data_IF_137109075515
#
_entry.id   IF_137109075515
#
_cell.length_a   1.000
_cell.length_b   1.000
_cell.length_c   1.000
_cell.angle_alpha   90.00
_cell.angle_beta   90.00
_cell.angle_gamma   90.00
#
_symmetry.space_group_name_H-M   'P 1'
#
loop_
_entity.id
_entity.type
_entity.pdbx_description
1 polymer ?
#
# COMPACT_ATOMS: atom_id res chain seq x y z
N UNK A 1 -16.88 -20.65 5.25
CA UNK A 1 -17.83 -19.93 4.53
C UNK A 1 -17.51 -19.68 3.50
N UNK A 2 -17.92 -19.01 2.09
CA UNK A 2 -17.50 -18.32 1.15
C UNK A 2 -16.98 -17.37 1.18
N UNK A 3 -15.87 -16.54 0.73
CA UNK A 3 -15.34 -14.90 1.60
C UNK A 3 -16.36 -14.33 0.83
N UNK A 4 -16.93 -13.45 1.61
CA UNK A 4 -18.25 -12.17 2.01
C UNK A 4 -17.41 -10.94 0.70
N UNK A 5 -18.18 -10.98 -0.19
CA UNK A 5 -17.93 -9.19 -1.20
C UNK A 5 -17.01 -8.20 -0.31
N UNK A 6 -17.62 -7.65 1.03
CA UNK A 6 -16.96 -6.75 1.93
C UNK A 6 -16.15 -6.72 2.13
N UNK A 7 -15.22 -8.03 2.55
CA UNK A 7 -14.48 -8.71 3.12
C UNK A 7 -12.92 -8.63 1.96
N UNK A 8 -13.64 -9.48 1.19
CA UNK A 8 -12.47 -8.78 -0.18
C UNK A 8 -12.43 -7.76 -0.46
N UNK A 9 -13.05 -7.05 -0.98
CA UNK A 9 -13.38 -5.46 -1.09
C UNK A 9 -12.54 -4.29 0.13
N UNK A 10 -12.60 -4.53 1.23
CA UNK A 10 -12.31 -3.92 2.30
C UNK A 10 -10.92 -4.21 1.97
N UNK A 11 -10.06 -5.46 1.82
CA UNK A 11 -8.51 -6.06 1.70
C UNK A 11 -8.19 -5.07 0.52
N UNK A 12 -9.14 -5.04 -0.68
CA UNK A 12 -8.64 -4.85 -2.18
C UNK A 12 -8.36 -3.23 -1.78
N UNK A 13 -9.52 -2.49 -0.73
CA UNK A 13 -9.09 -0.76 -1.08
C UNK A 13 -8.04 -0.62 -0.62
N UNK A 14 -7.41 -1.29 0.71
CA UNK A 14 -6.45 -1.34 1.75
C UNK A 14 -5.08 -1.11 0.74
N UNK A 15 -5.05 -2.35 -0.42
CA UNK A 15 -3.68 -2.64 -1.06
C UNK A 15 -3.90 -1.36 -1.95
N UNK A 16 -4.97 -0.71 -2.48
CA UNK A 16 -4.96 0.42 -3.82
C UNK A 16 -4.57 1.64 -2.96
N UNK A 17 -5.73 1.96 -1.83
CA UNK A 17 -4.68 2.76 -1.35
C UNK A 17 -3.18 3.15 -1.00
N UNK A 18 -2.78 2.22 -0.75
CA UNK A 18 -1.29 2.12 -0.22
C UNK A 18 -0.27 1.98 -1.99
N UNK A 19 -1.25 1.04 -2.32
CA UNK A 19 -0.85 1.52 -3.98
C UNK A 19 -0.21 2.58 -4.99
N UNK A 20 -1.91 3.16 -4.77
CA UNK A 20 -1.99 4.74 -4.76
C UNK A 20 -1.43 5.93 -4.19
N UNK A 21 -0.83 5.75 -2.76
CA UNK A 21 -0.13 6.72 -2.35
C UNK A 21 0.85 6.60 -2.57
N UNK A 22 1.50 5.38 -2.78
CA UNK A 22 3.09 4.99 -3.02
C UNK A 22 3.34 5.39 -4.51
N UNK A 23 2.32 5.06 -5.46
CA UNK A 23 2.63 5.81 -7.01
C UNK A 23 2.92 7.28 -6.84
N UNK A 24 2.68 8.31 -6.09
CA UNK A 24 2.79 9.42 -5.92
C UNK A 24 4.08 10.11 -5.36
N UNK A 25 4.00 8.95 -3.92
CA UNK A 25 5.61 9.47 -3.27
C UNK A 25 6.77 8.97 -3.89
N UNK A 26 6.38 7.77 -4.36
CA UNK A 26 8.39 7.18 -4.92
C UNK A 26 8.56 8.23 -6.28
N UNK A 27 7.81 8.76 -7.13
CA UNK A 27 8.28 9.75 -7.71
C UNK A 27 8.76 10.68 -7.24
N UNK A 28 7.73 11.50 -6.45
CA UNK A 28 8.13 12.91 -6.14
C UNK A 28 9.32 12.55 -4.75
N UNK A 29 9.61 11.83 -4.35
CA UNK A 29 11.19 11.01 -3.71
C UNK A 29 12.22 11.00 -4.23
N UNK A 30 12.33 10.68 -5.45
CA UNK A 30 13.36 10.78 -6.28
C UNK A 30 13.27 12.08 -7.27
N UNK A 31 13.02 12.54 -7.41
CA UNK A 31 12.52 14.39 -7.77
C UNK A 31 13.37 15.22 -6.94
N UNK A 32 13.07 14.85 -5.41
CA UNK A 32 13.15 15.64 -4.55
C UNK A 32 14.92 15.39 -4.04
N UNK A 33 15.18 14.23 -4.34
CA UNK A 33 16.36 13.88 -4.19
C UNK A 33 17.34 14.13 -4.89
N UNK A 34 16.94 14.41 -6.42
CA UNK A 34 17.79 15.25 -7.36
C UNK A 34 18.14 16.53 -6.71
N UNK A 35 17.21 17.06 -5.60
CA UNK A 35 16.70 18.65 -5.87
C UNK A 35 17.52 19.31 -3.99
N UNK A 36 17.89 18.05 -3.59
CA UNK A 36 17.52 18.52 -1.89
C UNK A 36 18.94 17.95 -1.51
N UNK A 37 19.51 18.55 -0.21
CA UNK A 37 20.62 18.56 0.67
C UNK A 37 20.21 17.48 1.11
N UNK A 38 21.38 16.64 1.58
CA UNK A 38 20.92 15.81 2.57
C UNK A 38 19.89 16.31 4.24
N UNK A 39 18.96 15.70 4.47
CA UNK A 39 18.41 16.12 5.95
C UNK A 39 16.91 16.41 5.78
N UNK A 40 16.23 16.66 5.39
CA UNK A 40 15.13 17.00 5.18
C UNK A 40 14.15 16.61 6.20
N UNK A 41 13.23 16.92 7.19
CA UNK A 41 12.78 16.31 8.61
C UNK A 41 11.15 16.14 8.16
N UNK A 42 10.88 16.05 7.18
CA UNK A 42 9.56 15.74 6.56
C UNK A 42 9.55 13.99 6.06
N UNK A 43 10.87 13.35 5.51
CA UNK A 43 10.66 12.38 5.50
C UNK A 43 10.02 11.71 6.72
N UNK A 44 10.72 11.15 8.08
CA UNK A 44 9.82 10.77 8.84
C UNK A 44 8.75 10.66 9.02
N UNK A 45 8.04 12.28 9.07
CA UNK A 45 7.00 11.92 9.57
C UNK A 45 5.84 11.17 8.63
N UNK A 46 6.15 10.90 7.05
CA UNK A 46 5.37 10.29 6.24
C UNK A 46 5.66 8.67 6.21
N UNK A 47 6.78 8.68 6.92
CA UNK A 47 7.13 7.01 7.24
C UNK A 47 6.24 6.77 8.61
N UNK A 48 6.52 7.59 9.35
CA UNK A 48 5.77 7.40 10.59
C UNK A 48 4.30 7.15 10.48
N UNK A 49 3.53 8.22 9.43
CA UNK A 49 2.26 8.39 9.31
C UNK A 49 1.80 6.63 8.38
N UNK A 50 2.71 6.35 7.80
CA UNK A 50 2.51 5.52 6.52
C UNK A 50 2.36 3.93 7.59
N UNK A 51 3.17 3.90 8.66
CA UNK A 51 3.25 2.10 9.60
C UNK A 51 2.15 3.15 10.59
N UNK A 52 1.93 3.48 11.13
CA UNK A 52 0.71 4.05 12.06
C UNK A 52 -0.91 3.84 11.56
N UNK A 53 -0.87 4.17 10.22
CA UNK A 53 -2.05 3.67 9.23
C UNK A 53 -2.28 2.15 9.31
N UNK A 54 -0.79 1.72 8.50
CA UNK A 54 -0.56 0.26 8.22
C UNK A 54 -1.08 -0.42 9.60
N UNK A 55 -0.94 -0.05 10.66
CA UNK A 55 -1.22 -0.75 12.24
C UNK A 55 -2.58 -0.58 12.59
N UNK A 56 -2.82 0.61 12.24
CA UNK A 56 -4.61 0.16 12.75
C UNK A 56 -5.77 -0.04 11.89
N UNK A 57 -5.40 0.10 10.45
CA UNK A 57 -6.50 -0.94 9.90
C UNK A 57 -6.51 -2.40 9.91
N UNK A 58 -4.88 -2.80 10.43
CA UNK A 58 -4.11 -3.94 10.60
C UNK A 58 -5.40 -4.40 12.00
N UNK A 59 -5.23 -3.39 13.17
CA UNK A 59 -5.57 -4.04 14.19
C UNK A 59 -7.05 -3.76 14.08
N UNK A 60 -7.93 -3.17 13.12
CA UNK A 60 -9.38 -2.80 13.35
C UNK A 60 -9.81 -4.14 12.27
N UNK A 61 -8.94 -5.09 11.58
CA UNK A 61 -9.11 -5.89 11.05
C UNK A 61 -9.35 -7.26 11.34
N UNK A 62 -8.36 -7.29 12.62
CA UNK A 62 -8.30 -8.07 13.68
C UNK A 62 -9.66 -7.87 14.62
N UNK A 63 -10.01 -7.16 15.29
CA UNK A 63 -11.23 -6.70 15.62
C UNK A 63 -12.62 -6.93 14.59
N UNK A 64 -12.21 -6.69 13.85
CA UNK A 64 -13.61 -7.25 13.10
C UNK A 64 -14.18 -8.48 12.35
N UNK A 65 -12.83 -9.08 12.16
CA UNK A 65 -12.74 -10.80 11.94
C UNK A 65 -13.39 -11.13 13.46
N UNK A 66 -12.58 -11.13 14.59
CA UNK A 66 -13.17 -11.39 15.79
C UNK A 66 -14.16 -11.62 16.92
N UNK A 67 -15.06 -10.21 16.42
CA UNK A 67 -15.72 -9.87 17.27
C UNK A 67 -16.81 -9.03 16.29
N UNK A 68 -17.45 -9.69 14.71
CA UNK A 68 -18.58 -9.56 14.01
C UNK A 68 -19.23 -10.59 15.10
N UNK A 69 -20.60 -10.06 14.56
CA UNK A 69 -21.43 -11.36 15.14
C UNK A 69 -21.61 -12.76 15.09
N UNK A 70 -21.22 -13.21 14.01
CA UNK A 70 -20.76 -14.59 13.91
C UNK A 70 -19.23 -15.15 13.68
N UNK A 71 -18.38 -14.24 14.18
CA UNK A 71 -17.54 -14.52 14.54
C UNK A 71 -16.72 -15.55 15.44
N UNK A 72 -15.82 -15.55 15.59
CA UNK A 72 -15.21 -16.85 16.87
C UNK A 72 -15.48 -16.42 18.25
N UNK A 73 -15.06 -14.54 18.26
CA UNK A 73 -14.98 -14.17 19.52
C UNK A 73 -13.79 -14.51 20.45
N UNK A 74 -12.55 -15.17 19.76
CA UNK A 74 -11.26 -15.69 20.68
C UNK A 74 -11.68 -17.01 20.68
N UNK A 75 -12.60 -17.30 20.43
CA UNK A 75 -12.62 -18.94 20.47
C UNK A 75 -12.30 -19.81 19.66
N UNK A 76 -10.86 -20.62 19.82
CA UNK A 76 -10.61 -20.93 18.78
C UNK A 76 -10.35 -22.69 18.47
N UNK A 77 -11.30 -22.92 19.92
CA UNK A 77 -11.73 -24.40 19.75
C UNK A 77 -12.64 -24.72 20.42
N UNK A 78 -14.17 -25.35 20.67
CA UNK A 78 -15.15 -25.48 20.94
C UNK A 78 -15.02 -26.63 21.57
N UNK A 79 -15.00 -26.56 23.43
CA UNK A 79 -14.90 -28.16 23.92
C UNK A 79 -16.54 -28.64 23.93
N UNK A 80 -17.18 -27.96 23.71
CA UNK A 80 -18.33 -28.52 23.06
C UNK A 80 -19.16 -29.51 22.39
N UNK A 81 -18.29 -29.72 20.89
CA UNK A 81 -18.46 -29.66 20.02
C UNK A 81 -17.00 -30.70 19.38
N UNK A 82 -15.88 -30.53 20.23
CA UNK A 82 -14.65 -31.12 19.68
C UNK A 82 -14.70 -30.82 18.80
N UNK A 83 -14.56 -29.43 17.64
CA UNK A 83 -14.48 -29.19 17.14
C UNK A 83 -13.91 -27.99 16.76
N UNK A 84 -12.47 -27.16 15.73
CA UNK A 84 -11.95 -25.87 15.78
C UNK A 84 -13.29 -25.01 15.23
N UNK A 85 -13.52 -23.92 15.58
CA UNK A 85 -14.66 -22.64 15.37
C UNK A 85 -14.08 -21.75 14.37
N UNK A 86 -14.78 -21.93 13.36
CA UNK A 86 -14.58 -20.89 12.45
C UNK A 86 -13.31 -20.16 11.97
N UNK A 87 -12.24 -21.39 11.86
CA UNK A 87 -11.00 -20.91 11.51
C UNK A 87 -10.44 -20.26 10.25
N UNK A 88 -11.39 -20.08 9.27
CA UNK A 88 -11.55 -18.80 8.36
C UNK A 88 -11.48 -17.51 8.99
N UNK A 89 -11.89 -16.86 9.80
CA UNK A 89 -11.79 -15.90 11.05
C UNK A 89 -10.41 -15.85 11.25
N UNK A 90 -10.29 -16.97 11.90
CA UNK A 90 -8.83 -16.77 12.39
C UNK A 90 -7.73 -16.99 11.58
N UNK A 91 -7.59 -17.18 10.30
CA UNK A 91 -6.33 -17.33 9.28
C UNK A 91 -6.57 -15.78 8.99
N UNK A 92 -7.88 -14.84 8.65
CA UNK A 92 -8.08 -13.34 8.03
C UNK A 92 -6.92 -12.76 9.32
N UNK A 93 -7.64 -12.93 10.99
CA UNK A 93 -6.48 -11.94 11.64
C UNK A 93 -5.14 -12.22 12.19
N UNK A 94 -4.98 -13.77 11.59
CA UNK A 94 -3.59 -14.32 11.46
C UNK A 94 -2.29 -13.15 10.00
N UNK A 95 -3.24 -13.28 9.19
CA UNK A 95 -2.69 -12.10 7.75
C UNK A 95 -2.76 -10.79 8.62
N UNK A 96 -3.72 -9.95 9.24
CA UNK A 96 -3.76 -9.25 10.13
C UNK A 96 -2.88 -8.81 11.27
N UNK A 97 -2.60 -9.39 11.57
CA UNK A 97 -1.57 -9.58 12.64
C UNK A 97 -0.17 -9.13 12.13
N UNK A 98 0.63 -10.01 11.04
CA UNK A 98 2.07 -10.00 10.61
C UNK A 98 1.67 -8.28 9.78
N UNK A 99 0.42 -7.75 9.27
CA UNK A 99 0.77 -6.77 8.90
C UNK A 99 0.56 -5.43 9.76
N UNK A 100 -0.04 -5.78 10.85
CA UNK A 100 0.14 -5.10 12.02
C UNK A 100 1.45 -4.90 12.89
N UNK A 101 2.40 -6.23 13.07
CA UNK A 101 3.71 -6.22 13.06
C UNK A 101 4.44 -5.26 12.35
N UNK A 102 3.97 -5.24 10.86
CA UNK A 102 4.93 -4.85 9.79
C UNK A 102 4.30 -3.47 10.15
N UNK A 103 3.34 -2.87 10.18
CA UNK A 103 3.07 -1.45 10.81
C UNK A 103 3.92 -0.40 11.97
N UNK A 104 3.82 -1.47 13.39
CA UNK A 104 4.72 -0.86 13.97
C UNK A 104 6.40 -1.18 14.08
N UNK A 105 6.98 -1.82 12.68
CA UNK A 105 8.00 -2.35 12.78
C UNK A 105 8.65 -0.66 12.14
N UNK A 106 7.52 -0.24 11.21
CA UNK A 106 7.60 0.69 10.47
C UNK A 106 7.52 2.51 11.33
N UNK A 107 6.78 2.37 12.12
CA UNK A 107 6.91 3.54 13.31
C UNK A 107 7.75 3.05 14.48
N UNK A 108 8.58 1.98 14.96
CA UNK A 108 9.44 2.04 15.65
C UNK A 108 10.60 2.04 14.95
N UNK A 109 11.20 2.12 13.91
CA UNK A 109 12.46 2.25 13.04
C UNK A 109 12.72 3.73 12.69
N UNK A 110 11.24 4.55 12.78
CA UNK A 110 11.31 6.24 13.34
C UNK A 110 11.31 6.76 14.16
N UNK A 111 11.37 5.62 15.38
CA UNK A 111 11.84 6.16 16.96
C UNK A 111 13.19 6.21 17.08
N UNK A 112 13.38 7.10 18.82
CA UNK A 112 14.69 6.63 18.58
C UNK A 112 15.50 5.21 19.16
N UNK A 113 14.52 4.71 18.95
CA UNK A 113 14.96 2.62 18.93
C UNK A 113 15.51 2.85 17.46
N UNK A 114 16.87 2.62 17.66
CA UNK A 114 17.92 2.33 16.51
C UNK A 114 17.85 0.93 15.77
N UNK A 115 16.65 0.58 15.28
CA UNK A 115 16.26 -0.57 14.31
C UNK A 115 17.31 -0.66 13.16
N UNK A 116 17.67 -1.88 13.03
CA UNK A 116 18.48 -2.41 11.37
C UNK A 116 18.03 -2.03 10.33
N UNK A 117 18.72 -1.23 9.53
CA UNK A 117 17.91 -0.50 8.18
C UNK A 117 17.68 -1.68 7.40
N UNK A 118 16.54 -1.63 6.87
CA UNK A 118 15.76 -2.97 5.72
C UNK A 118 14.51 -3.81 6.77
N UNK A 119 14.62 -3.53 8.17
CA UNK A 119 13.73 -4.20 9.04
C UNK A 119 12.45 -4.33 8.62
N UNK A 120 11.82 -3.18 8.09
CA UNK A 120 11.09 -2.23 8.14
C UNK A 120 10.03 -3.10 6.35
N UNK A 121 11.00 -3.39 5.52
CA UNK A 121 10.65 -4.14 4.16
C UNK A 121 10.91 -5.80 4.45
N UNK A 122 12.10 -5.98 5.53
CA UNK A 122 11.38 -7.52 5.84
C UNK A 122 10.34 -7.99 6.59
N UNK A 123 9.76 -7.36 7.29
CA UNK A 123 8.21 -7.51 7.71
C UNK A 123 7.44 -7.42 7.16
N UNK A 124 7.48 -6.12 5.99
CA UNK A 124 6.18 -6.48 5.49
C UNK A 124 6.44 -7.29 4.29
N UNK A 125 7.63 -8.10 3.73
CA UNK A 125 7.81 -8.86 3.24
C UNK A 125 6.81 -9.92 4.08
N UNK A 126 7.52 -10.69 5.31
CA UNK A 126 7.10 -11.45 6.03
C UNK A 126 5.58 -11.57 6.05
N UNK A 127 4.66 -10.27 6.08
CA UNK A 127 3.22 -10.25 6.07
C UNK A 127 2.62 -10.95 4.64
N UNK A 128 3.28 -10.46 3.25
CA UNK A 128 3.08 -10.71 2.06
C UNK A 128 3.31 -12.09 1.97
N UNK A 129 4.13 -13.14 2.33
CA UNK A 129 4.49 -14.25 2.02
C UNK A 129 3.46 -15.30 3.25
N UNK A 130 2.60 -14.46 4.26
CA UNK A 130 2.08 -15.07 5.10
C UNK A 130 0.85 -15.12 4.10
N UNK A 131 0.24 -14.19 3.63
CA UNK A 131 -1.07 -14.17 2.64
C UNK A 131 -0.55 -15.01 1.91
N UNK A 132 0.23 -14.98 1.21
CA UNK A 132 0.54 -16.34 -0.52
C UNK A 132 0.25 -17.71 0.51
N UNK A 133 0.72 -17.85 1.74
CA UNK A 133 0.85 -19.38 2.66
C UNK A 133 -0.64 -19.96 2.91
N UNK A 134 -1.47 -18.61 2.76
CA UNK A 134 -2.88 -18.99 3.21
C UNK A 134 -3.88 -18.52 2.15
N UNK A 135 -3.40 -18.31 0.92
CA UNK A 135 -4.15 -17.89 -0.25
C UNK A 135 -5.28 -19.48 -0.57
N UNK A 136 -4.38 -20.65 -0.87
CA UNK A 136 -4.52 -21.57 -1.70
C UNK A 136 -5.61 -22.70 -0.86
N UNK A 137 -6.17 -22.23 0.09
CA UNK A 137 -7.65 -22.96 1.11
C UNK A 137 -8.97 -22.98 0.04
N UNK A 138 -9.28 -23.03 -1.57
CA UNK A 138 -10.44 -23.32 -1.50
C UNK A 138 -10.39 -24.54 -2.45
N UNK A 139 -11.80 -24.84 -2.30
CA UNK A 139 -11.70 -26.63 -2.91
C UNK A 139 -12.70 -26.38 -4.31
N UNK A 140 -13.25 -24.89 -4.90
CA UNK A 140 -13.84 -25.17 -5.87
C UNK A 140 -12.72 -24.38 -7.20
N UNK A 141 -13.22 -25.05 -8.02
CA UNK A 141 -11.74 -24.87 -9.46
C UNK A 141 -11.45 -23.34 -9.35
N UNK A 142 -13.04 -22.44 -9.73
CA UNK A 142 -13.16 -20.85 -10.29
C UNK A 142 -12.31 -20.62 -8.59
N UNK A 143 -12.53 -20.81 -7.40
CA UNK A 143 -12.03 -19.76 -6.23
C UNK A 143 -10.29 -19.82 -6.19
N UNK A 144 -10.08 -21.62 -6.59
CA UNK A 144 -8.60 -21.62 -6.58
C UNK A 144 -7.67 -20.70 -7.62
N UNK A 145 -8.50 -21.26 -9.02
CA UNK A 145 -7.80 -20.12 -10.09
C UNK A 145 -7.74 -18.78 -9.75
N UNK A 146 -8.86 -17.96 -8.99
CA UNK A 146 -8.53 -16.33 -8.73
C UNK A 146 -7.97 -16.42 -7.44
N UNK A 147 -7.61 -16.97 -6.78
CA UNK A 147 -6.73 -17.30 -5.75
C UNK A 147 -5.06 -17.08 -6.14
N UNK A 148 -5.28 -18.15 -7.01
CA UNK A 148 -3.98 -18.47 -7.59
C UNK A 148 -3.01 -17.59 -8.11
N UNK A 149 -3.88 -16.44 -9.33
CA UNK A 149 -3.82 -15.63 -10.08
C UNK A 149 -3.32 -14.19 -9.04
N UNK A 150 -4.02 -14.06 -7.75
CA UNK A 150 -4.08 -13.00 -6.41
C UNK A 150 -2.51 -13.94 -6.32
N UNK A 151 -2.20 -14.88 -5.32
CA UNK A 151 -0.55 -15.31 -4.88
C UNK A 151 0.10 -14.88 -6.13
N UNK A 152 0.10 -15.10 -7.08
CA UNK A 152 1.32 -14.66 -7.97
C UNK A 152 1.45 -12.57 -7.71
N UNK A 153 0.76 -12.25 -8.18
CA UNK A 153 0.59 -11.00 -7.53
C UNK A 153 1.14 -10.27 -6.51
N UNK A 154 0.86 -10.80 -5.18
CA UNK A 154 1.29 -10.94 -3.57
C UNK A 154 3.07 -11.41 -3.89
N UNK A 155 3.63 -12.63 -4.35
CA UNK A 155 4.59 -12.86 -4.07
C UNK A 155 5.64 -11.77 -5.26
N UNK A 156 5.19 -11.69 -6.39
CA UNK A 156 5.82 -10.87 -6.97
C UNK A 156 6.35 -9.44 -6.33
N UNK A 157 4.94 -8.55 -5.66
CA UNK A 157 5.42 -7.57 -4.47
C UNK A 157 6.16 -7.98 -3.36
N UNK A 158 5.88 -9.19 -2.68
CA UNK A 158 7.04 -9.82 -1.76
C UNK A 158 8.50 -10.28 -2.15
N UNK A 159 8.48 -10.81 -3.20
CA UNK A 159 9.87 -10.90 -3.80
C UNK A 159 10.73 -9.13 -3.88
N UNK A 160 9.84 -8.18 -4.69
CA UNK A 160 10.29 -6.81 -4.38
C UNK A 160 10.74 -6.17 -2.91
N UNK A 161 9.65 -6.19 -2.16
CA UNK A 161 10.27 -5.90 -0.60
C UNK A 161 11.53 -7.01 -0.20
N UNK A 162 11.93 -8.13 -0.61
CA UNK A 162 12.54 -8.51 -0.21
C UNK A 162 14.06 -8.48 -0.66
N UNK A 163 13.90 -7.90 -2.12
CA UNK A 163 15.16 -7.02 -2.59
C UNK A 163 15.45 -6.28 -2.08
N UNK A 164 14.27 -5.15 -1.67
CA UNK A 164 14.91 -3.84 -0.92
C UNK A 164 15.33 -3.63 0.11
N UNK A 165 15.37 -4.70 0.99
CA UNK A 165 16.16 -5.07 2.02
C UNK A 165 17.58 -5.01 1.85
N UNK A 166 18.06 -5.07 1.02
CA UNK A 166 19.34 -5.40 0.83
C UNK A 166 19.32 -4.12 -0.63
N UNK A 167 18.62 -3.48 -1.71
CA UNK A 167 18.75 -2.61 -2.75
C UNK A 167 17.61 -1.77 -2.05
N UNK A 168 18.15 -0.82 -0.96
CA UNK A 168 17.77 0.08 -0.43
C UNK A 168 17.25 1.54 -1.60
N UNK A 169 16.34 2.20 -1.33
CA UNK A 169 15.88 3.00 -2.07
C UNK A 169 16.20 2.73 -3.49
N UNK A 170 15.88 2.05 -4.49
CA UNK A 170 16.20 1.56 -5.38
C UNK A 170 14.90 1.71 -5.81
N UNK A 171 14.26 2.77 -7.07
CA UNK A 171 13.05 3.03 -7.78
C UNK A 171 12.59 2.22 -8.21
N UNK A 172 13.15 1.64 -9.18
CA UNK A 172 12.26 0.34 -10.25
C UNK A 172 12.31 -0.70 -9.36
N UNK A 173 12.65 -1.19 -8.39
CA UNK A 173 11.68 -2.01 -7.24
C UNK A 173 10.51 -1.55 -6.69
N UNK A 174 10.70 -0.05 -6.01
CA UNK A 174 9.84 0.55 -5.42
C UNK A 174 8.46 0.87 -6.35
N UNK A 175 8.47 1.16 -7.63
CA UNK A 175 7.59 1.09 -8.59
C UNK A 175 7.15 -0.33 -9.12
N UNK A 176 7.88 -1.21 -9.19
CA UNK A 176 7.37 -2.62 -9.50
C UNK A 176 6.25 -3.32 -8.57
N UNK A 177 6.82 -2.97 -7.22
CA UNK A 177 6.06 -3.35 -5.68
C UNK A 177 4.49 -3.17 -5.57
N UNK A 178 4.90 -1.30 -5.85
CA UNK A 178 3.80 -0.41 -6.20
C UNK A 178 2.97 -0.84 -6.86
N UNK A 179 3.49 -1.05 -8.51
CA UNK A 179 2.17 -1.86 -9.47
C UNK A 179 1.84 -3.01 -8.79
N UNK A 180 2.64 -3.81 -8.31
CA UNK A 180 1.89 -5.27 -8.10
C UNK A 180 0.76 -5.06 -6.29
N UNK A 181 0.79 -4.22 -5.84
CA UNK A 181 -0.12 -3.30 -4.71
C UNK A 181 -1.86 -3.25 -5.36
N UNK A 182 -1.47 -2.08 -6.39
CA UNK A 182 -2.39 -1.40 -7.15
C UNK A 182 -3.14 -2.65 -7.70
N UNK A 183 -2.34 -4.27 -8.31
CA UNK A 183 -3.07 -5.20 -9.05
C UNK A 183 -3.22 -6.22 -7.87
N UNK A 184 -2.91 -6.56 -6.55
CA UNK A 184 -3.63 -6.92 -5.69
C UNK A 184 -5.12 -6.35 -5.29
N UNK A 185 -4.99 -5.12 -5.23
CA UNK A 185 -5.84 -4.64 -4.46
C UNK A 185 -7.04 -4.61 -5.37
N UNK A 186 -6.57 -4.30 -6.66
CA UNK A 186 -8.05 -4.70 -7.50
C UNK A 186 -8.10 -5.92 -7.82
N UNK A 187 -7.54 -6.86 -7.62
CA UNK A 187 -8.01 -8.14 -8.03
C UNK A 187 -8.78 -8.97 -6.91
N UNK A 188 -8.40 -8.66 -5.24
CA UNK A 188 -9.33 -8.63 -4.42
C UNK A 188 -10.91 -8.05 -4.49
N UNK A 189 -10.50 -6.68 -5.66
CA UNK A 189 -12.24 -6.42 -5.32
C UNK A 189 -12.88 -7.32 -7.04
N UNK A 190 -11.97 -7.82 -7.80
CA UNK A 190 -12.66 -9.14 -8.69
C UNK A 190 -13.02 -9.97 -8.50
N UNK A 191 -12.26 -10.69 -6.91
CA UNK A 191 -12.52 -12.25 -6.48
C UNK A 191 -14.09 -11.41 -5.91
N UNK A 192 -13.91 -10.37 -5.19
CA UNK A 192 -15.28 -10.12 -4.79
C UNK A 192 -16.26 -10.18 -5.32
N UNK A 193 -16.57 -9.86 -6.42
CA UNK A 193 -17.72 -9.73 -7.51
C UNK A 193 -17.44 -10.97 -8.01
N UNK A 194 -16.41 -11.98 -8.59
CA UNK A 194 -16.84 -13.33 -8.80
C UNK A 194 -17.48 -14.32 -8.14
N UNK A 195 -17.33 -14.10 -6.66
CA UNK A 195 -17.66 -15.30 -5.41
C UNK A 195 -18.28 -14.79 -5.25
N UNK A 196 -18.90 -13.33 -5.07
CA UNK A 196 -19.81 -13.17 -3.91
C UNK A 196 -20.46 -11.87 -4.98
N UNK A 197 -21.32 -12.31 -6.20
CA UNK A 197 -21.93 -10.60 -6.77
C UNK A 197 -22.92 -9.77 -5.91
N UNK A 198 -22.70 -8.37 -5.67
CA UNK A 198 -22.99 -7.71 -4.74
C UNK A 198 -24.73 -7.37 -4.72
N UNK A 199 -25.18 -7.69 -6.63
CA UNK A 199 -26.41 -7.05 -7.01
C UNK A 199 -26.84 -8.87 -6.97
N UNK A 200 -26.82 -9.92 -6.43
CA UNK A 200 -27.31 -11.04 -6.70
C UNK A 200 -27.77 -11.32 -7.98
N UNK A 201 -26.51 -10.91 -8.83
CA UNK A 201 -26.38 -11.44 -10.31
C UNK A 201 -25.96 -12.58 -10.22
N UNK A 202 -26.24 -13.60 -11.91
CA UNK A 202 -26.16 -15.26 -11.87
C UNK A 202 -24.51 -15.53 -11.50
N UNK A 203 -24.10 -16.36 -10.69
CA UNK A 203 -22.98 -17.01 -10.43
C UNK A 203 -22.11 -17.58 -11.56
N UNK A 204 -21.42 -17.90 -11.26
CA UNK A 204 -20.23 -18.44 -12.21
C UNK A 204 -20.19 -19.36 -12.42
N UNK A 205 -20.06 -20.17 -13.53
CA UNK A 205 -20.03 -21.35 -14.02
C UNK A 205 -18.75 -22.12 -13.77
N UNK A 206 -18.72 -22.89 -12.72
CA UNK A 206 -16.84 -23.51 -12.23
C UNK A 206 -16.44 -25.04 -13.54
N UNK A 207 -17.52 -24.94 -14.09
CA UNK A 207 -17.04 -26.38 -15.51
C UNK A 207 -17.03 -25.38 -16.69
N UNK A 208 -16.91 -24.54 -16.50
CA UNK A 208 -16.90 -23.46 -18.07
C UNK A 208 -15.30 -22.98 -17.96
N UNK A 209 -14.46 -23.70 -18.59
CA UNK A 209 -13.38 -23.17 -18.89
C UNK A 209 -12.85 -22.14 -19.45
N UNK A 210 -13.62 -21.72 -19.79
CA UNK A 210 -14.28 -20.35 -20.64
C UNK A 210 -13.86 -19.23 -19.60
N UNK A 211 -14.44 -19.41 -18.52
CA UNK A 211 -14.18 -18.29 -17.42
C UNK A 211 -12.74 -18.04 -16.78
N UNK A 212 -12.14 -19.55 -16.50
CA UNK A 212 -10.96 -19.33 -16.43
C UNK A 212 -9.97 -18.69 -17.38
N UNK A 213 -10.33 -18.44 -18.92
CA UNK A 213 -9.33 -17.94 -19.58
C UNK A 213 -10.03 -16.69 -19.70
N UNK A 214 -10.67 -16.24 -19.63
CA UNK A 214 -11.47 -14.88 -19.12
C UNK A 214 -10.35 -14.04 -18.24
N UNK A 215 -10.82 -14.77 -16.58
CA UNK A 215 -10.28 -14.31 -16.03
C UNK A 215 -8.47 -13.95 -15.67
N UNK A 216 -8.05 -15.03 -16.18
CA UNK A 216 -6.46 -14.88 -16.95
C UNK A 216 -6.01 -13.38 -17.66
N UNK A 217 -6.99 -13.10 -18.97
CA UNK A 217 -6.96 -12.03 -19.60
C UNK A 217 -7.76 -10.89 -19.00
N UNK A 218 -8.63 -11.36 -17.88
CA UNK A 218 -8.97 -10.25 -16.91
C UNK A 218 -7.93 -9.76 -16.36
N UNK A 219 -6.38 -10.73 -15.61
CA UNK A 219 -6.08 -10.04 -14.96
C UNK A 219 -4.87 -9.45 -15.37
N UNK A 220 -4.60 -10.18 -16.63
CA UNK A 220 -3.49 -9.12 -17.68
C UNK A 220 -4.17 -7.77 -17.85
N UNK A 221 -5.16 -7.17 -17.93
CA UNK A 221 -5.88 -5.98 -17.79
C UNK A 221 -5.58 -5.25 -16.64
N UNK A 222 -6.25 -5.52 -15.55
CA UNK A 222 -5.54 -5.16 -14.19
C UNK A 222 -4.40 -4.30 -13.83
N UNK A 223 -3.48 -5.33 -14.44
CA UNK A 223 -2.47 -5.20 -14.18
C UNK A 223 -1.66 -4.43 -15.21
N UNK A 224 -2.16 -3.91 -16.54
CA UNK A 224 -2.09 -3.14 -17.74
C UNK A 224 -2.34 -1.70 -16.80
N UNK A 225 -3.72 -1.86 -16.13
CA UNK A 225 -4.02 -0.63 -15.86
C UNK A 225 -3.72 0.42 -14.43
N UNK A 226 -2.84 -0.96 -13.83
CA UNK A 226 -2.24 -0.68 -12.42
C UNK A 226 -1.13 0.32 -13.05
N UNK A 227 0.15 -0.58 -13.98
CA UNK A 227 0.77 0.18 -14.80
C UNK A 227 0.61 1.55 -15.63
N UNK A 228 -0.88 1.83 -15.99
CA UNK A 228 -1.28 3.36 -16.36
C UNK A 228 -1.13 4.13 -15.00
N UNK A 229 -1.71 3.51 -14.14
CA UNK A 229 -2.11 4.38 -13.02
C UNK A 229 -0.40 4.77 -12.22
N UNK A 230 0.35 3.96 -12.17
CA UNK A 230 2.03 4.00 -11.77
C UNK A 230 2.66 5.31 -13.27
N UNK A 231 2.22 5.02 -13.94
CA UNK A 231 3.48 6.04 -14.83
C UNK A 231 2.91 6.99 -14.94
N UNK A 232 0.84 7.06 -15.22
CA UNK A 232 0.17 9.08 -15.35
C UNK A 232 0.34 9.41 -13.97
N UNK A 233 0.92 8.95 -12.37
CA UNK A 233 1.12 9.96 -11.45
C UNK A 233 2.43 10.03 -11.30
N UNK A 234 3.53 9.20 -12.25
CA UNK A 234 5.25 9.62 -12.41
C UNK A 234 5.38 10.84 -12.83
N UNK A 235 4.43 10.65 -14.37
CA UNK A 235 4.60 12.09 -15.57
C UNK A 235 3.83 13.28 -14.60
N UNK A 236 2.18 12.55 -13.99
CA UNK A 236 2.24 14.33 -12.90
C UNK A 236 2.84 14.93 -11.52
N UNK A 237 3.57 13.43 -10.88
CA UNK A 237 4.48 14.12 -10.36
C UNK A 237 5.62 15.17 -10.75
N UNK A 238 6.17 14.55 -12.21
CA UNK A 238 7.35 15.58 -12.67
C UNK A 238 6.58 16.71 -13.13
N UNK A 239 5.44 16.84 -13.71
CA UNK A 239 4.79 18.52 -14.20
C UNK A 239 4.77 19.31 -13.02
N UNK A 240 4.11 18.63 -12.32
CA UNK A 240 3.82 19.59 -10.63
C UNK A 240 4.34 19.75 -9.98
N UNK A 241 6.47 18.91 -9.83
CA UNK A 241 7.00 19.69 -9.13
C UNK A 241 8.34 20.62 -9.71
N UNK A 242 8.13 21.14 -10.65
CA UNK A 242 8.49 22.42 -11.25
C UNK A 242 8.05 23.53 -10.79
N UNK A 243 6.88 23.49 -11.45
CA UNK A 243 5.52 24.49 -11.11
C UNK A 243 5.53 24.93 -9.48
N UNK A 244 5.83 24.20 -8.98
CA UNK A 244 5.86 24.06 -7.63
C UNK A 244 7.01 25.18 -6.73
N UNK A 245 8.04 24.75 -7.18
CA UNK A 245 9.52 25.26 -7.20
C UNK A 245 9.37 26.14 -7.24
N UNK A 246 9.18 26.84 -9.30
CA UNK A 246 8.84 28.35 -9.51
C UNK A 246 7.68 28.67 -9.09
N UNK A 247 6.76 28.37 -7.97
CA UNK A 247 5.80 28.96 -7.01
C UNK A 247 6.66 29.48 -6.07
N UNK A 248 7.10 28.58 -5.36
CA UNK A 248 7.88 28.95 -4.05
C UNK A 248 8.85 29.58 -4.50
N UNK A 249 9.96 29.70 -4.83
CA UNK A 249 11.03 30.73 -5.57
C UNK A 249 10.16 32.18 -5.58
N UNK A 250 9.04 32.01 -6.41
CA UNK A 250 8.53 33.36 -6.76
C UNK A 250 8.06 33.96 -5.61
N UNK A 251 7.45 33.13 -4.55
CA UNK A 251 6.76 33.83 -3.32
C UNK A 251 7.80 34.21 -2.39
N UNK A 252 9.24 33.87 -2.71
CA UNK A 252 10.23 33.86 -1.90
C UNK A 252 11.42 35.13 -2.41
N UNK A 253 10.83 35.26 -3.66
CA UNK A 253 11.25 36.72 -4.42
C UNK A 253 10.43 37.92 -4.02
N UNK A 254 9.44 37.13 -3.86
CA UNK A 254 8.28 38.56 -3.64
C UNK A 254 8.70 38.61 -1.92
N UNK A 255 8.86 38.32 -1.09
CA UNK A 255 8.94 38.41 0.22
C UNK A 255 10.32 38.81 0.63
N UNK A 256 11.23 38.54 0.25
CA UNK A 256 12.49 39.24 -0.27
C UNK A 256 12.89 40.30 -0.59
N UNK A 257 11.38 40.92 -1.71
CA UNK A 257 11.50 42.30 -2.60
C UNK A 257 10.41 43.48 -1.42
N UNK A 258 9.75 42.54 -0.49
CA UNK A 258 8.79 43.22 0.27
C UNK A 258 10.23 43.83 1.50
N UNK A 259 10.88 42.78 1.94
CA UNK A 259 11.84 43.61 3.02
C UNK A 259 13.01 44.45 2.36
N UNK A 260 13.12 44.38 1.46
CA UNK A 260 14.69 45.23 0.44
C UNK A 260 13.87 46.16 0.59
N UNK A 261 12.94 46.32 0.06
CA UNK A 261 12.48 48.24 0.50
C UNK A 261 12.03 48.86 1.57
N UNK A 262 12.10 47.69 2.75
CA UNK A 262 12.03 48.81 4.34
C UNK A 262 13.82 48.84 4.41
N UNK A 263 14.31 48.77 4.06
CA UNK A 263 16.03 48.67 4.47
C UNK A 263 16.93 49.26 3.76
N UNK A 264 16.43 50.55 3.01
CA UNK A 264 17.25 51.10 2.12
C UNK A 264 17.19 52.29 1.12
N UNK A 265 17.31 53.37 2.56
CA UNK A 265 17.44 54.88 1.91
C UNK A 265 18.80 55.41 3.07
N UNK A 266 19.53 55.99 1.92
CA UNK A 266 20.82 56.41 3.36
C UNK A 266 20.86 57.51 3.66
N UNK A 267 22.27 57.26 4.59
CA UNK A 267 22.63 58.63 5.20
C UNK A 267 23.68 59.43 3.85
N UNK A 268 23.74 60.75 3.86
CA UNK A 268 24.65 62.32 4.24
C UNK A 268 25.83 61.83 2.68
N UNK A 269 25.88 62.74 2.32
CA UNK A 269 27.20 63.04 1.37
C UNK A 269 26.76 64.93 1.13
N UNK A 270 27.22 65.76 1.92
CA UNK A 270 27.58 66.99 1.90
C UNK A 270 29.20 67.10 1.77
N UNK A 271 29.73 67.35 1.00
CA UNK A 271 30.95 68.28 1.46
C UNK A 271 31.13 69.53 0.20
N UNK A 272 31.34 70.36 1.01
CA UNK A 272 31.96 71.82 -0.25
C UNK A 272 32.25 72.34 1.02
N UNK A 273 33.76 73.59 0.86
CA UNK A 273 34.24 74.21 1.08
C UNK A 273 33.76 75.36 0.72
#
# INVERSE_FOLDING_TARGET
>A
MPASFLGSALRGTFFLAFGLWWSVRYPLKYLNRKGAVEGQPGRGRAELFEGAVKAFFALVGILVEQFVPSGPHLQLYSPKTHSWTDLTHWHYSTIYLFFLLSGITDVVSHSPLKLPPGLERLSLTLALLVEVSFANTGDAVLDQHLHSLLVMAIFAGALCAFLEVFLQDHIILETFRTSTFLLQGSWLWQIGFVLSPPWGGPGWDDSDSSNLLFLTMCFCWHYIGALVVVATNAVASRCFCPTLLELVTSKQTSQLGVSVFLLGCPFVCSRTA
#
